data_IF_773042553936
#
_entry.id   IF_773042553936
#
_cell.length_a   1.000
_cell.length_b   1.000
_cell.length_c   1.000
_cell.angle_alpha   90.00
_cell.angle_beta   90.00
_cell.angle_gamma   90.00
#
_symmetry.space_group_name_H-M   'P 1'
#
loop_
_entity.id
_entity.type
_entity.pdbx_description
1 polymer ?
#
# COMPACT_ATOMS: atom_id res chain seq x y z
N UNK A 1 -42.15 -13.50 -5.84
CA UNK A 1 -41.44 -12.44 -6.15
C UNK A 1 -41.98 -11.20 -7.11
N UNK A 2 -41.57 -10.35 -6.02
CA UNK A 2 -42.50 -8.79 -7.27
C UNK A 2 -40.83 -8.51 -8.15
N UNK A 3 -41.58 -8.10 -9.38
CA UNK A 3 -40.72 -7.78 -10.20
C UNK A 3 -40.54 -6.22 -10.42
N UNK A 4 -38.95 -6.20 -11.08
CA UNK A 4 -38.84 -4.90 -11.58
C UNK A 4 -37.65 -5.09 -12.97
N UNK A 5 -38.45 -4.24 -13.93
CA UNK A 5 -37.30 -4.12 -15.25
C UNK A 5 -36.85 -2.90 -15.44
N UNK A 6 -35.52 -3.21 -16.00
CA UNK A 6 -34.77 -2.37 -16.19
C UNK A 6 -33.38 -2.24 -17.89
N UNK A 7 -34.42 -1.80 -18.80
CA UNK A 7 -33.37 -1.21 -19.53
C UNK A 7 -32.56 -1.67 -20.38
N UNK A 8 -32.76 -2.01 -21.13
CA UNK A 8 -31.31 -2.66 -22.41
C UNK A 8 -30.79 -1.23 -23.15
N UNK A 9 -29.55 -1.01 -22.77
CA UNK A 9 -29.50 0.08 -23.85
C UNK A 9 -28.46 -0.40 -24.93
N UNK A 10 -28.90 0.15 -26.28
CA UNK A 10 -28.44 -0.46 -27.58
C UNK A 10 -27.10 0.08 -28.45
N UNK A 11 -26.54 0.81 -27.33
CA UNK A 11 -25.02 1.15 -28.12
C UNK A 11 -23.84 0.53 -27.73
N UNK A 12 -23.90 -0.57 -26.52
CA UNK A 12 -22.55 -1.02 -26.16
C UNK A 12 -22.42 -1.96 -27.33
N UNK A 13 -21.56 -2.46 -28.08
CA UNK A 13 -20.76 -3.50 -28.43
C UNK A 13 -19.17 -3.86 -28.29
N UNK A 14 -19.37 -4.96 -27.18
CA UNK A 14 -17.64 -5.05 -26.42
C UNK A 14 -16.44 -5.29 -27.53
N UNK A 15 -16.66 -5.60 -28.49
CA UNK A 15 -15.67 -6.27 -29.30
C UNK A 15 -14.91 -5.83 -30.41
N UNK A 16 -15.16 -4.38 -31.02
CA UNK A 16 -14.65 -3.70 -32.08
C UNK A 16 -13.21 -3.31 -31.55
N UNK A 17 -11.97 -4.39 -31.73
CA UNK A 17 -10.45 -4.28 -30.73
C UNK A 17 -9.92 -3.57 -31.65
N UNK A 18 -8.83 -2.32 -31.28
CA UNK A 18 -8.47 -1.22 -32.03
C UNK A 18 -6.58 -1.94 -31.32
N UNK A 19 -5.64 -1.93 -32.30
CA UNK A 19 -4.40 -2.82 -32.22
C UNK A 19 -3.70 -2.06 -30.75
N UNK A 20 -3.26 -2.93 -30.09
CA UNK A 20 -2.05 -2.98 -28.74
C UNK A 20 -0.91 -2.28 -29.57
N UNK A 21 -0.38 -1.28 -28.92
CA UNK A 21 0.77 -0.95 -29.26
C UNK A 21 1.71 -1.20 -27.89
N UNK A 22 3.12 -1.55 -27.92
CA UNK A 22 3.82 -2.13 -27.05
C UNK A 22 4.53 -0.90 -26.42
N UNK A 23 4.55 -0.94 -25.04
CA UNK A 23 5.64 0.44 -24.26
C UNK A 23 6.43 -0.53 -23.71
N UNK A 24 8.27 0.68 -24.43
CA UNK A 24 9.21 0.23 -24.34
C UNK A 24 9.27 0.77 -22.53
N UNK A 25 10.28 0.23 -22.16
CA UNK A 25 10.98 0.24 -20.74
C UNK A 25 11.87 1.35 -20.28
N UNK A 26 11.75 2.12 -19.48
CA UNK A 26 12.21 3.81 -18.90
C UNK A 26 13.58 2.91 -18.23
N UNK A 27 14.28 4.29 -18.30
CA UNK A 27 15.57 4.09 -17.89
C UNK A 27 16.13 5.47 -17.82
N UNK A 28 17.14 5.92 -16.87
CA UNK A 28 16.86 7.43 -16.39
C UNK A 28 17.51 8.61 -15.95
N UNK A 29 17.87 9.66 -15.70
CA UNK A 29 17.93 10.64 -15.96
C UNK A 29 19.61 11.67 -15.59
N UNK A 30 19.60 12.28 -16.60
CA UNK A 30 20.53 13.46 -16.01
C UNK A 30 20.38 14.65 -16.79
N UNK A 31 20.86 16.31 -16.63
CA UNK A 31 20.92 17.49 -17.07
C UNK A 31 20.56 18.20 -18.01
N UNK A 32 19.97 19.24 -17.41
CA UNK A 32 19.81 20.74 -18.30
C UNK A 32 21.49 21.14 -18.42
N UNK A 33 21.57 22.57 -19.22
CA UNK A 33 20.81 23.93 -19.15
C UNK A 33 21.19 24.67 -20.62
N UNK A 34 20.10 25.50 -20.39
CA UNK A 34 20.84 27.01 -21.41
C UNK A 34 19.61 26.56 -22.55
N UNK A 35 19.32 27.80 -23.16
CA UNK A 35 19.21 29.38 -23.20
C UNK A 35 17.68 30.49 -23.61
N UNK A 36 18.23 31.67 -22.95
CA UNK A 36 17.11 31.95 -22.76
C UNK A 36 16.00 32.51 -24.26
N UNK A 37 14.65 32.82 -24.19
CA UNK A 37 14.40 34.30 -24.70
C UNK A 37 13.27 35.07 -24.08
N UNK A 38 13.43 35.87 -24.01
CA UNK A 38 12.30 37.16 -22.85
C UNK A 38 11.48 38.05 -24.34
N UNK A 39 9.89 37.72 -24.26
CA UNK A 39 9.20 39.54 -23.75
C UNK A 39 7.82 39.25 -23.36
N UNK A 40 7.68 40.54 -22.45
CA UNK A 40 6.03 40.54 -22.21
C UNK A 40 5.32 41.56 -22.73
N UNK A 41 4.20 42.16 -21.89
CA UNK A 41 3.10 41.81 -22.57
C UNK A 41 2.11 42.97 -23.37
N UNK A 42 0.98 42.25 -23.78
CA UNK A 42 -0.54 43.46 -24.47
C UNK A 42 -1.24 43.47 -24.02
N UNK A 43 -2.04 43.86 -22.95
CA UNK A 43 -3.41 44.49 -22.96
C UNK A 43 -3.72 45.70 -23.18
N UNK A 44 -4.78 46.10 -23.08
CA UNK A 44 -6.18 45.63 -24.34
C UNK A 44 -6.59 46.50 -25.01
N UNK A 45 -7.99 45.68 -25.68
CA UNK A 45 -8.50 46.54 -27.19
C UNK A 45 -10.19 46.77 -26.39
N UNK A 46 -10.49 48.01 -26.31
CA UNK A 46 -11.72 48.65 -25.71
C UNK A 46 -12.57 48.99 -26.87
N UNK A 47 -13.61 48.21 -27.30
CA UNK A 47 -14.73 48.86 -27.76
C UNK A 47 -16.30 47.85 -27.13
N UNK A 48 -16.73 48.06 -26.00
CA UNK A 48 -18.38 49.20 -26.71
C UNK A 48 -18.99 48.55 -27.42
N UNK A 49 -19.58 47.40 -26.86
CA UNK A 49 -21.47 47.30 -27.30
C UNK A 49 -22.35 46.89 -26.24
N UNK A 50 -23.12 47.77 -25.62
CA UNK A 50 -24.14 47.49 -24.51
C UNK A 50 -25.18 46.15 -24.78
N UNK A 51 -25.38 46.04 -23.46
CA UNK A 51 -26.88 46.13 -23.39
C UNK A 51 -26.85 44.82 -21.80
N UNK A 52 -27.66 45.75 -20.42
CA UNK A 52 -27.67 45.06 -19.77
C UNK A 52 -29.03 44.19 -19.01
N UNK A 53 -28.67 43.15 -18.71
CA UNK A 53 -29.42 42.71 -17.52
C UNK A 53 -30.64 42.04 -17.78
N UNK A 54 -31.23 41.03 -16.75
CA UNK A 54 -32.02 40.19 -16.74
C UNK A 54 -33.39 40.53 -15.79
N UNK A 55 -34.62 39.56 -15.46
CA UNK A 55 -35.91 39.67 -15.48
C UNK A 55 -36.76 39.59 -13.96
N UNK A 56 -37.54 39.81 -13.79
CA UNK A 56 -38.17 38.96 -13.73
C UNK A 56 -40.09 38.54 -14.32
N UNK A 57 -40.36 37.75 -14.07
CA UNK A 57 -42.14 37.37 -14.03
C UNK A 57 -43.05 37.43 -12.70
N UNK A 58 -43.87 37.70 -12.41
CA UNK A 58 -45.29 36.48 -11.98
C UNK A 58 -46.59 37.49 -11.73
N UNK A 59 -47.49 36.28 -11.93
CA UNK A 59 -48.96 37.22 -12.29
C UNK A 59 -49.66 36.53 -11.14
N UNK A 60 -50.83 36.47 -10.38
CA UNK A 60 -52.52 36.53 -11.39
C UNK A 60 -53.94 36.85 -10.24
N UNK A 61 -54.67 36.95 -11.19
CA UNK A 61 -56.53 37.08 -10.43
C UNK A 61 -56.77 37.94 -9.59
N UNK A 62 -58.38 37.74 -9.44
CA UNK A 62 -59.48 37.86 -10.08
C UNK A 62 -60.78 39.11 -10.25
N UNK A 63 -61.96 38.87 -10.16
CA UNK A 63 -62.86 39.61 -10.47
C UNK A 63 -64.44 39.29 -9.31
N UNK A 64 -65.18 40.48 -8.78
CA UNK A 64 -66.34 40.86 -9.62
C UNK A 64 -66.59 41.99 -9.33
N UNK A 65 -68.15 43.01 -9.81
CA UNK A 65 -69.08 42.49 -10.84
C UNK A 65 -69.78 43.77 -11.23
N UNK A 66 -70.37 43.50 -11.95
CA UNK A 66 -71.55 44.39 -12.88
C UNK A 66 -71.95 45.63 -12.85
N UNK A 67 -72.12 46.29 -14.00
CA UNK A 67 -73.31 46.96 -14.70
C UNK A 67 -73.01 48.70 -14.53
N UNK A 68 -73.16 49.38 -15.57
CA UNK A 68 -74.31 49.75 -16.13
C UNK A 68 -74.50 50.58 -17.60
N UNK A 69 -74.93 50.37 -18.42
CA UNK A 69 -75.38 50.89 -19.97
C UNK A 69 -74.99 52.56 -20.20
N UNK A 70 -74.88 52.94 -21.26
CA UNK A 70 -75.38 52.97 -22.92
C UNK A 70 -74.06 53.56 -23.77
N UNK A 71 -73.45 53.08 -24.96
CA UNK A 71 -74.28 52.63 -26.22
C UNK A 71 -74.32 53.69 -27.08
N UNK A 72 -73.61 54.08 -28.48
CA UNK A 72 -73.41 54.58 -29.25
C UNK A 72 -73.01 54.50 -30.62
N UNK A 73 -74.09 54.27 -31.83
CA UNK A 73 -74.50 54.54 -32.71
C UNK A 73 -74.94 55.50 -32.66
N UNK A 74 -75.61 56.34 -34.20
CA UNK A 74 -75.47 56.66 -35.11
C UNK A 74 -75.28 57.07 -36.07
N UNK A 75 -75.39 56.87 -37.80
CA UNK A 75 -74.96 58.13 -38.33
C UNK A 75 -75.82 59.18 -38.63
N UNK A 76 -75.29 60.43 -39.30
CA UNK A 76 -76.02 61.19 -40.06
C UNK A 76 -77.53 60.97 -40.62
N UNK A 77 -78.43 62.06 -40.56
CA UNK A 77 -79.72 62.57 -41.03
C UNK A 77 -80.05 63.69 -41.32
N UNK A 78 -80.81 64.51 -41.94
CA UNK A 78 -81.23 65.61 -41.85
C UNK A 78 -82.41 66.06 -41.49
N UNK A 79 -81.98 67.07 -40.08
CA UNK A 79 -82.97 67.28 -39.12
C UNK A 79 -83.13 69.22 -38.80
N UNK A 80 -84.57 69.89 -38.21
CA UNK A 80 -85.41 70.76 -39.22
C UNK A 80 -84.87 72.09 -38.90
N UNK A 81 -85.60 72.98 -39.12
CA UNK A 81 -85.69 74.58 -38.92
C UNK A 81 -86.72 74.86 -37.97
N UNK A 82 -86.10 74.87 -36.80
CA UNK A 82 -87.27 74.91 -35.95
C UNK A 82 -87.25 76.63 -35.59
N UNK A 83 -88.55 76.76 -35.82
CA UNK A 83 -89.38 78.06 -35.52
C UNK A 83 -90.06 78.10 -34.08
N UNK A 84 -89.66 79.22 -33.10
CA UNK A 84 -90.24 79.08 -31.80
C UNK A 84 -90.67 80.12 -31.60
N UNK A 85 -92.27 80.17 -31.55
CA UNK A 85 -92.56 81.24 -30.39
C UNK A 85 -92.49 81.93 -29.26
N UNK A 86 -91.38 82.45 -28.80
CA UNK A 86 -91.65 82.85 -27.58
C UNK A 86 -92.19 84.08 -26.96
N UNK A 87 -92.77 84.17 -27.29
CA UNK A 87 -94.10 85.54 -26.84
C UNK A 87 -94.92 85.79 -27.99
N UNK A 88 -96.51 86.39 -27.93
CA UNK A 88 -96.80 86.93 -29.05
C UNK A 88 -96.33 88.28 -29.07
N UNK A 89 -96.00 88.57 -30.64
CA UNK A 89 -95.35 89.34 -31.57
C UNK A 89 -93.95 88.73 -32.01
N UNK A 90 -93.33 87.86 -31.24
CA UNK A 90 -91.68 87.81 -31.26
C UNK A 90 -91.37 86.19 -32.00
N UNK A 91 -91.30 86.02 -32.96
CA UNK A 91 -90.51 84.95 -33.59
C UNK A 91 -89.12 84.39 -33.89
N UNK A 92 -88.60 83.46 -32.87
CA UNK A 92 -87.27 83.20 -32.87
C UNK A 92 -86.73 81.94 -33.79
N UNK A 93 -86.11 82.68 -34.59
CA UNK A 93 -85.48 81.65 -35.50
C UNK A 93 -84.01 80.84 -35.39
N UNK A 94 -83.93 79.55 -34.97
CA UNK A 94 -82.16 79.16 -34.52
C UNK A 94 -81.97 77.92 -35.47
N UNK A 95 -80.53 77.97 -35.31
CA UNK A 95 -79.88 77.41 -36.43
C UNK A 95 -78.21 77.06 -35.74
N UNK A 96 -77.55 76.63 -36.05
CA UNK A 96 -75.91 76.02 -35.44
C UNK A 96 -75.27 76.95 -35.90
N UNK A 97 -75.64 77.78 -36.26
CA UNK A 97 -74.27 79.19 -37.09
C UNK A 97 -75.21 80.65 -36.57
N UNK A 98 -76.30 80.87 -36.38
CA UNK A 98 -76.98 82.23 -36.02
C UNK A 98 -78.19 81.98 -35.40
N UNK A 99 -78.51 83.30 -34.24
CA UNK A 99 -80.06 83.29 -33.91
C UNK A 99 -80.68 84.44 -34.14
N UNK A 100 -81.73 84.44 -34.57
CA UNK A 100 -82.39 85.79 -35.41
C UNK A 100 -83.44 85.68 -34.79
N UNK A 101 -84.10 87.07 -33.89
CA UNK A 101 -85.21 87.22 -33.43
C UNK A 101 -86.03 88.85 -34.44
N UNK A 102 -86.99 87.74 -34.95
CA UNK A 102 -87.96 88.77 -35.47
C UNK A 102 -89.50 89.52 -35.26
N UNK A 103 -89.04 90.63 -35.12
CA UNK A 103 -90.66 91.10 -34.33
C UNK A 103 -91.61 91.22 -35.63
N UNK A 104 -93.00 90.75 -35.30
CA UNK A 104 -93.76 90.79 -35.92
C UNK A 104 -94.37 92.09 -36.31
N UNK A 105 -95.28 92.40 -37.09
CA UNK A 105 -96.00 93.70 -37.89
C UNK A 105 -97.13 94.19 -36.89
N UNK A 106 -97.49 93.24 -36.47
CA UNK A 106 -99.07 93.34 -35.22
C UNK A 106 -98.63 94.34 -34.11
N UNK A 107 -97.04 94.88 -34.28
CA UNK A 107 -96.77 95.77 -32.92
C UNK A 107 -97.44 97.45 -33.40
N UNK A 108 -97.47 97.64 -34.33
CA UNK A 108 -97.65 98.98 -35.49
C UNK A 108 -98.85 99.46 -35.24
N UNK A 109 -100.02 98.78 -34.93
CA UNK A 109 -101.29 98.93 -34.50
C UNK A 109 -101.53 100.67 -34.14
N UNK A 110 -101.21 101.54 -35.00
CA UNK A 110 -101.60 102.82 -34.62
C UNK A 110 -103.35 103.00 -34.10
N UNK A 111 -103.49 103.45 -33.15
CA UNK A 111 -105.03 103.26 -32.48
C UNK A 111 -105.34 104.93 -32.04
N UNK A 112 -106.04 105.98 -32.65
CA UNK A 112 -106.63 107.28 -32.53
C UNK A 112 -108.15 107.27 -32.37
N UNK A 113 -108.42 108.04 -30.98
CA UNK A 113 -109.70 109.16 -30.64
C UNK A 113 -109.29 109.97 -29.34
N UNK A 114 -109.21 110.57 -29.53
CA UNK A 114 -110.74 111.72 -29.12
C UNK A 114 -111.24 111.63 -27.93
N UNK A 115 -111.50 112.37 -26.69
CA UNK A 115 -111.26 113.79 -26.73
C UNK A 115 -111.84 114.42 -25.41
N UNK A 116 -111.28 115.32 -25.01
CA UNK A 116 -111.72 116.33 -23.89
C UNK A 116 -111.40 116.54 -22.40
N UNK A 117 -110.67 117.94 -22.75
CA UNK A 117 -111.03 119.16 -22.21
C UNK A 117 -111.34 119.12 -20.28
N UNK A 118 -111.36 120.31 -19.74
CA UNK A 118 -111.48 120.78 -18.63
C UNK A 118 -110.70 121.04 -17.40
N UNK A 119 -110.20 122.44 -16.34
CA UNK A 119 -109.05 122.71 -15.23
C UNK A 119 -109.51 122.70 -14.59
N UNK A 120 -108.40 122.83 -13.81
CA UNK A 120 -107.96 122.91 -12.27
C UNK A 120 -109.02 123.38 -11.44
N UNK A 121 -109.02 122.60 -10.02
CA UNK A 121 -109.66 122.76 -8.89
C UNK A 121 -109.04 122.24 -7.83
N UNK A 122 -108.42 121.05 -7.76
CA UNK A 122 -108.22 119.46 -7.49
C UNK A 122 -106.83 119.92 -6.81
N UNK A 123 -106.45 121.13 -6.13
CA UNK A 123 -104.92 120.87 -5.56
C UNK A 123 -104.20 120.94 -4.08
N UNK A 124 -104.92 120.44 -3.84
CA UNK A 124 -104.97 119.82 -2.27
C UNK A 124 -105.26 118.42 -1.53
N UNK A 125 -106.39 118.09 -1.88
CA UNK A 125 -106.45 116.75 -1.63
C UNK A 125 -105.65 115.48 -2.92
N UNK A 126 -105.03 116.10 -3.85
CA UNK A 126 -103.95 115.56 -4.48
C UNK A 126 -102.90 115.49 -4.03
N UNK A 127 -102.16 116.40 -2.92
CA UNK A 127 -100.62 117.05 -2.87
C UNK A 127 -100.57 115.99 -1.38
N UNK A 128 -101.49 115.43 -0.25
CA UNK A 128 -101.65 114.59 0.42
C UNK A 128 -101.43 113.27 -0.31
N UNK A 129 -102.61 112.82 -0.97
CA UNK A 129 -102.08 111.52 -1.80
C UNK A 129 -100.70 111.26 -2.17
N UNK A 130 -99.94 112.45 -2.92
CA UNK A 130 -98.90 112.22 -3.75
C UNK A 130 -97.90 111.81 -2.30
N UNK A 131 -98.06 112.93 -1.23
CA UNK A 131 -97.22 112.68 -0.02
C UNK A 131 -97.42 110.97 0.07
N UNK A 132 -98.54 110.91 0.90
CA UNK A 132 -98.08 109.04 1.17
C UNK A 132 -97.97 108.04 0.36
N UNK A 133 -98.15 108.47 -1.31
CA UNK A 133 -97.26 107.93 -2.12
C UNK A 133 -95.89 108.18 -2.67
N UNK A 134 -95.17 109.22 -2.29
CA UNK A 134 -93.80 109.37 -1.98
C UNK A 134 -93.24 108.82 -0.61
N UNK A 135 -94.17 108.74 0.75
CA UNK A 135 -93.25 107.99 1.74
C UNK A 135 -93.21 106.35 0.96
N UNK A 136 -94.37 106.07 0.41
CA UNK A 136 -94.87 104.46 0.60
C UNK A 136 -93.74 104.00 -0.95
N UNK A 137 -93.22 105.17 -1.78
CA UNK A 137 -92.22 104.91 -2.76
C UNK A 137 -90.88 104.42 -1.91
N UNK A 138 -90.83 105.71 -0.56
CA UNK A 138 -89.65 105.74 -0.02
C UNK A 138 -89.48 104.40 0.97
N UNK A 139 -90.52 103.92 1.70
CA UNK A 139 -90.10 102.85 2.15
C UNK A 139 -90.10 101.57 1.60
N UNK A 140 -90.90 101.33 0.44
CA UNK A 140 -90.14 100.43 -0.54
C UNK A 140 -89.17 100.33 -1.37
N UNK A 141 -88.28 101.83 -1.76
CA UNK A 141 -87.08 101.41 -1.76
C UNK A 141 -85.79 101.38 -0.77
N UNK A 142 -85.92 102.19 0.41
CA UNK A 142 -85.54 101.15 1.81
C UNK A 142 -85.47 99.79 2.08
N UNK A 143 -87.05 98.90 1.60
CA UNK A 143 -87.12 97.91 1.85
C UNK A 143 -86.66 97.05 0.48
N UNK A 144 -86.26 97.58 -0.34
CA UNK A 144 -85.74 96.77 -1.53
C UNK A 144 -84.06 96.68 -1.27
N UNK A 145 -83.85 98.11 -1.12
CA UNK A 145 -82.30 98.33 -0.84
C UNK A 145 -81.49 97.30 0.64
N UNK A 146 -82.68 96.93 1.28
CA UNK A 146 -82.11 96.59 2.76
C UNK A 146 -82.42 94.86 2.20
N UNK A 147 -83.27 94.09 1.25
CA UNK A 147 -83.16 92.79 0.65
C UNK A 147 -81.84 92.76 -0.57
N UNK A 148 -81.97 93.84 -0.96
CA UNK A 148 -80.38 93.55 -2.21
C UNK A 148 -79.05 93.64 -0.76
N UNK A 149 -79.32 94.59 0.33
CA UNK A 149 -78.00 94.31 1.18
C UNK A 149 -77.88 92.61 2.12
N UNK A 150 -79.04 92.33 1.98
CA UNK A 150 -78.90 91.09 2.74
C UNK A 150 -79.02 89.83 2.08
N UNK A 151 -79.15 89.74 0.30
CA UNK A 151 -78.87 89.12 -0.24
C UNK A 151 -77.62 89.16 -0.91
N UNK A 152 -77.24 90.04 -0.48
CA UNK A 152 -75.19 90.20 -0.33
C UNK A 152 -74.73 89.60 0.30
N UNK A 153 -75.22 89.80 1.49
CA UNK A 153 -74.41 88.93 3.20
C UNK A 153 -74.60 87.88 2.61
N UNK A 154 -75.71 87.19 2.45
CA UNK A 154 -76.08 86.01 2.21
C UNK A 154 -75.53 85.44 0.96
N UNK A 155 -75.06 85.96 -0.03
CA UNK A 155 -74.68 85.52 -1.21
C UNK A 155 -72.88 85.37 -0.71
N UNK A 156 -72.40 86.27 0.27
CA UNK A 156 -71.10 86.35 0.64
C UNK A 156 -70.57 85.34 1.40
N UNK A 157 -71.75 85.12 2.36
CA UNK A 157 -71.91 83.87 3.81
C UNK A 157 -71.77 82.34 2.68
N UNK A 158 -72.17 82.08 1.92
CA UNK A 158 -72.16 80.76 1.23
C UNK A 158 -71.36 80.63 0.35
N UNK A 159 -70.59 81.80 -0.82
CA UNK A 159 -69.11 81.94 -0.74
C UNK A 159 -68.42 81.64 0.11
N UNK A 160 -68.26 81.71 1.62
CA UNK A 160 -67.07 82.24 2.14
C UNK A 160 -67.37 80.31 3.09
N UNK A 161 -68.87 80.10 2.96
CA UNK A 161 -68.76 78.41 3.15
C UNK A 161 -68.43 77.80 2.60
N UNK A 162 -68.48 78.02 1.33
CA UNK A 162 -67.79 76.90 0.02
C UNK A 162 -66.86 76.83 -0.05
N UNK A 163 -65.92 78.06 0.21
CA UNK A 163 -64.22 78.06 0.04
C UNK A 163 -63.92 77.42 1.46
N UNK A 164 -64.54 77.54 2.70
CA UNK A 164 -64.41 77.00 3.89
C UNK A 164 -64.41 75.27 3.51
N UNK A 165 -65.30 74.88 3.48
CA UNK A 165 -65.71 73.11 2.61
C UNK A 165 -64.82 72.96 1.99
N UNK A 166 -64.35 73.54 0.73
CA UNK A 166 -63.30 73.22 -0.66
C UNK A 166 -62.12 73.02 0.10
N UNK A 167 -61.55 73.92 1.17
CA UNK A 167 -60.35 74.20 2.18
C UNK A 167 -60.00 73.25 2.80
N UNK A 168 -61.60 72.66 3.79
CA UNK A 168 -61.08 71.30 4.51
C UNK A 168 -61.26 69.89 3.75
N UNK A 169 -62.07 70.21 2.54
CA UNK A 169 -61.99 68.85 1.75
C UNK A 169 -60.46 68.75 1.24
N UNK A 170 -60.01 69.42 0.56
CA UNK A 170 -58.92 69.72 0.14
C UNK A 170 -57.76 68.80 1.26
N UNK A 171 -57.39 69.87 2.42
CA UNK A 171 -56.79 69.38 3.59
C UNK A 171 -56.59 67.98 3.84
N UNK A 172 -57.87 67.45 4.39
CA UNK A 172 -58.34 66.35 4.51
C UNK A 172 -57.76 65.06 3.69
N UNK A 173 -57.85 65.24 1.60
CA UNK A 173 -57.42 64.58 0.83
C UNK A 173 -56.07 64.71 1.43
N UNK A 174 -55.22 65.97 1.16
CA UNK A 174 -53.40 65.72 1.69
C UNK A 174 -53.38 64.80 2.36
N UNK A 175 -53.98 65.28 3.71
CA UNK A 175 -53.67 64.69 4.84
C UNK A 175 -53.96 63.06 5.02
N UNK A 176 -55.00 62.38 4.58
CA UNK A 176 -55.27 60.95 4.26
C UNK A 176 -54.15 60.61 2.86
N UNK A 177 -53.72 61.28 2.00
CA UNK A 177 -52.83 60.78 1.00
C UNK A 177 -51.53 61.02 1.50
N UNK A 178 -51.08 61.67 2.47
CA UNK A 178 -49.91 61.67 3.84
C UNK A 178 -49.60 60.70 4.96
N UNK A 179 -50.51 60.07 5.31
CA UNK A 179 -50.89 58.77 6.15
C UNK A 179 -50.71 57.68 5.06
N UNK A 180 -51.10 57.56 3.95
CA UNK A 180 -51.54 56.19 3.09
C UNK A 180 -49.86 56.45 2.19
N UNK A 181 -49.43 57.14 2.14
CA UNK A 181 -47.56 57.23 1.49
C UNK A 181 -46.78 57.29 2.77
N UNK A 182 -47.20 57.15 4.21
CA UNK A 182 -46.26 56.89 5.29
C UNK A 182 -46.70 55.64 5.75
N UNK A 183 -47.89 54.92 5.65
CA UNK A 183 -48.29 53.28 5.95
C UNK A 183 -47.51 52.83 4.70
N UNK A 184 -47.76 52.67 3.58
CA UNK A 184 -47.00 52.32 2.26
C UNK A 184 -45.45 52.11 3.01
N UNK A 185 -44.59 53.18 2.90
CA UNK A 185 -43.33 52.84 3.34
C UNK A 185 -42.69 52.41 4.65
N UNK A 186 -43.43 52.64 5.29
CA UNK A 186 -43.41 51.41 6.13
C UNK A 186 -43.62 50.24 6.48
N UNK A 187 -45.00 49.27 5.59
CA UNK A 187 -44.83 48.35 4.90
C UNK A 187 -43.63 47.95 4.37
N UNK A 188 -43.17 48.59 3.04
CA UNK A 188 -42.03 48.82 2.38
C UNK A 188 -40.66 47.78 3.25
N UNK A 189 -40.18 49.12 4.04
CA UNK A 189 -39.55 48.75 4.83
C UNK A 189 -39.50 47.88 5.63
N UNK A 190 -40.67 47.42 6.48
CA UNK A 190 -40.80 45.76 7.01
C UNK A 190 -40.72 44.87 6.28
N UNK A 191 -41.59 44.81 5.08
CA UNK A 191 -40.99 43.73 4.05
C UNK A 191 -39.43 43.74 3.57
N UNK A 192 -38.81 44.52 3.64
CA UNK A 192 -37.25 44.78 2.98
C UNK A 192 -36.73 44.53 4.18
N UNK A 193 -37.07 44.95 5.83
CA UNK A 193 -36.31 44.23 6.38
C UNK A 193 -36.43 42.69 6.65
N UNK A 194 -37.32 42.03 6.31
CA UNK A 194 -38.23 40.54 6.99
C UNK A 194 -37.03 39.81 5.78
N UNK A 195 -37.00 40.43 4.43
CA UNK A 195 -36.32 39.66 3.93
C UNK A 195 -34.94 39.66 3.81
N UNK A 196 -34.18 40.74 4.20
CA UNK A 196 -32.79 40.93 4.92
C UNK A 196 -32.83 39.53 5.77
N UNK A 197 -33.25 40.11 6.41
CA UNK A 197 -33.73 38.57 8.14
C UNK A 197 -33.41 37.24 7.50
N UNK A 198 -34.27 37.33 6.21
CA UNK A 198 -34.77 35.76 5.72
C UNK A 198 -32.98 35.17 4.53
N UNK A 199 -32.85 36.58 4.09
CA UNK A 199 -31.92 36.76 3.56
C UNK A 199 -30.20 35.83 4.11
N UNK A 200 -30.37 36.73 5.46
CA UNK A 200 -29.34 36.27 6.23
C UNK A 200 -29.20 34.51 7.33
N UNK A 201 -30.30 34.23 7.60
CA UNK A 201 -31.02 33.18 8.00
C UNK A 201 -30.85 31.88 7.27
N UNK A 202 -31.11 32.15 5.67
CA UNK A 202 -30.82 31.35 4.79
C UNK A 202 -29.50 31.22 4.15
N UNK A 203 -28.42 32.29 4.53
CA UNK A 203 -26.75 32.09 4.44
C UNK A 203 -26.24 31.00 5.47
N UNK A 204 -26.65 31.66 6.85
CA UNK A 204 -26.30 30.88 7.62
C UNK A 204 -26.85 29.57 7.91
N UNK A 205 -28.12 29.44 7.81
CA UNK A 205 -27.78 27.28 7.04
C UNK A 205 -27.26 26.90 6.06
N UNK A 206 -27.31 27.47 5.30
CA UNK A 206 -26.20 26.72 3.89
C UNK A 206 -24.86 26.95 4.06
N UNK A 207 -24.59 27.64 5.03
CA UNK A 207 -23.01 28.10 5.53
C UNK A 207 -23.03 26.60 6.70
N UNK A 208 -23.48 26.51 7.68
CA UNK A 208 -23.60 25.25 8.38
C UNK A 208 -23.65 23.90 7.90
N UNK A 209 -24.66 23.63 6.90
CA UNK A 209 -24.51 23.24 6.02
C UNK A 209 -23.50 22.18 5.27
N UNK A 210 -22.84 23.35 4.85
CA UNK A 210 -21.29 23.23 4.02
C UNK A 210 -20.00 22.90 5.54
N UNK A 211 -20.10 23.41 6.13
CA UNK A 211 -19.49 22.92 7.10
C UNK A 211 -19.54 21.77 8.00
N UNK A 212 -20.73 21.20 8.17
CA UNK A 212 -20.88 19.82 8.15
C UNK A 212 -20.38 18.74 7.29
N UNK A 213 -21.05 18.97 6.31
CA UNK A 213 -20.31 17.94 4.78
C UNK A 213 -18.40 18.26 4.54
N UNK A 214 -18.22 19.59 5.11
CA UNK A 214 -16.50 19.73 5.06
C UNK A 214 -15.86 18.48 6.26
N UNK A 215 -16.43 18.25 7.85
CA UNK A 215 -16.63 18.00 8.82
C UNK A 215 -16.48 16.33 8.43
N UNK A 216 -17.60 15.85 7.32
CA UNK A 216 -17.86 14.87 6.91
C UNK A 216 -17.34 14.01 5.89
N UNK A 217 -16.63 15.22 5.32
CA UNK A 217 -15.36 14.54 4.17
C UNK A 217 -14.23 14.04 4.71
N UNK A 218 -13.58 15.13 5.89
CA UNK A 218 -12.61 15.10 6.51
C UNK A 218 -12.13 13.74 7.53
N UNK A 219 -13.56 12.97 7.82
CA UNK A 219 -14.04 12.21 8.31
C UNK A 219 -13.61 10.87 7.86
N UNK A 220 -14.29 10.77 6.71
CA UNK A 220 -14.37 9.77 5.24
C UNK A 220 -12.32 9.54 4.71
N UNK A 221 -12.33 11.29 4.67
CA UNK A 221 -10.56 11.15 4.37
C UNK A 221 -9.74 10.36 5.35
N UNK A 222 -9.75 10.54 6.35
CA UNK A 222 -9.29 10.12 7.42
C UNK A 222 -9.55 8.42 7.51
N UNK A 223 -10.54 8.10 7.67
CA UNK A 223 -11.35 6.50 7.37
C UNK A 223 -10.16 6.15 6.37
N UNK A 224 -10.67 6.90 5.17
CA UNK A 224 -9.86 5.85 3.61
C UNK A 224 -8.45 5.94 4.00
N UNK A 225 -7.56 6.93 5.09
CA UNK A 225 -6.07 6.80 5.34
C UNK A 225 -5.69 5.48 6.24
N UNK A 226 -6.56 5.52 6.85
CA UNK A 226 -6.84 4.31 8.05
C UNK A 226 -6.69 3.30 7.42
N UNK A 227 -7.60 2.62 6.44
CA UNK A 227 -7.93 1.35 5.62
C UNK A 227 -6.71 1.19 5.25
N UNK A 228 -5.90 2.25 4.45
CA UNK A 228 -5.40 2.71 3.45
C UNK A 228 -3.64 1.86 4.16
N UNK A 229 -3.85 2.65 5.49
CA UNK A 229 -2.43 2.13 6.33
C UNK A 229 -2.59 0.82 7.14
N UNK A 230 -3.90 0.29 7.57
CA UNK A 230 -4.03 -1.31 7.31
C UNK A 230 -4.12 -1.87 6.27
N UNK A 231 -3.85 -1.67 5.28
CA UNK A 231 -3.49 -2.43 4.24
C UNK A 231 -2.04 -2.86 4.19
N UNK A 232 -1.48 -1.46 3.95
CA UNK A 232 0.29 -1.66 4.08
C UNK A 232 0.82 -2.07 5.04
N UNK A 233 0.06 -2.23 6.37
CA UNK A 233 0.77 -3.27 7.53
C UNK A 233 0.44 -4.82 7.17
N UNK A 234 -0.94 -4.90 6.44
CA UNK A 234 -1.09 -6.41 6.40
C UNK A 234 -0.82 -6.58 5.14
N UNK A 235 0.08 -6.06 4.28
CA UNK A 235 1.00 -6.60 3.27
C UNK A 235 2.20 -6.31 3.77
N UNK A 236 2.56 -5.97 4.21
CA UNK A 236 4.29 -5.63 5.23
C UNK A 236 4.16 -7.08 6.28
N UNK A 237 3.09 -7.01 6.86
CA UNK A 237 3.36 -8.51 8.08
C UNK A 237 3.14 -9.55 6.91
N UNK A 238 2.54 -9.94 5.78
CA UNK A 238 2.46 -11.04 4.82
C UNK A 238 4.22 -11.38 4.85
N UNK A 239 4.67 -9.70 3.78
CA UNK A 239 5.62 -10.41 3.42
C UNK A 239 6.67 -10.24 4.44
N UNK A 240 6.87 -9.87 5.85
CA UNK A 240 8.04 -10.38 6.91
C UNK A 240 7.24 -11.80 6.97
N UNK A 241 6.57 -12.50 6.75
CA UNK A 241 6.48 -14.04 7.23
C UNK A 241 6.89 -14.50 6.31
N UNK A 242 6.50 -14.13 5.07
CA UNK A 242 7.11 -15.07 3.52
C UNK A 242 8.36 -15.26 3.84
N UNK A 243 9.31 -13.98 3.59
CA UNK A 243 10.64 -13.90 4.09
C UNK A 243 11.38 -14.47 5.05
N UNK A 244 10.54 -14.78 6.26
CA UNK A 244 10.91 -15.57 7.63
C UNK A 244 10.85 -17.31 7.03
N UNK A 245 9.77 -17.74 6.35
CA UNK A 245 9.66 -18.92 5.79
C UNK A 245 10.65 -19.39 4.86
N UNK A 246 10.81 -18.73 4.15
CA UNK A 246 12.35 -18.48 3.63
C UNK A 246 13.25 -18.92 4.00
N UNK A 247 13.55 -18.09 5.05
CA UNK A 247 14.62 -18.01 5.99
C UNK A 247 14.59 -19.10 6.35
N UNK A 248 14.15 -19.61 6.83
CA UNK A 248 13.73 -21.12 7.83
C UNK A 248 13.85 -22.43 6.66
N UNK A 249 13.13 -22.52 5.28
CA UNK A 249 13.50 -23.34 4.19
C UNK A 249 14.87 -23.47 3.77
N UNK A 250 15.37 -22.18 3.41
CA UNK A 250 16.88 -22.37 3.23
C UNK A 250 18.27 -22.82 4.31
N UNK A 251 17.35 -22.48 5.14
CA UNK A 251 18.12 -22.96 6.55
C UNK A 251 17.84 -24.61 6.80
N UNK A 252 17.02 -25.22 6.74
CA UNK A 252 16.55 -26.80 6.88
C UNK A 252 17.08 -27.37 5.41
N UNK A 253 17.27 -26.61 4.34
CA UNK A 253 17.68 -27.85 2.72
C UNK A 253 19.24 -27.76 3.33
N UNK A 254 19.56 -26.31 3.88
CA UNK A 254 21.45 -26.03 4.06
C UNK A 254 21.87 -27.59 5.04
N UNK A 255 20.97 -27.69 6.25
CA UNK A 255 21.16 -28.71 7.48
C UNK A 255 21.17 -30.04 6.62
N UNK A 256 19.89 -30.22 6.12
CA UNK A 256 19.27 -31.57 5.79
C UNK A 256 20.84 -32.32 4.49
N UNK A 257 21.50 -31.14 3.61
CA UNK A 257 23.08 -31.34 2.11
C UNK A 257 23.85 -31.73 3.61
N UNK A 258 24.03 -31.24 5.01
CA UNK A 258 25.31 -31.04 5.72
C UNK A 258 24.99 -32.26 6.27
N UNK A 259 23.88 -32.92 6.81
CA UNK A 259 23.55 -34.41 7.39
C UNK A 259 23.69 -35.66 6.45
N UNK A 260 23.16 -35.18 5.22
CA UNK A 260 23.19 -36.36 4.31
C UNK A 260 25.33 -36.29 3.71
N UNK A 261 25.91 -35.68 4.09
CA UNK A 261 27.27 -35.20 3.43
C UNK A 261 27.92 -36.00 4.98
N UNK A 262 28.06 -35.50 5.56
CA UNK A 262 28.18 -36.38 7.07
C UNK A 262 27.78 -37.36 7.15
N UNK A 263 26.42 -38.04 7.12
CA UNK A 263 26.12 -39.20 6.55
C UNK A 263 27.09 -40.18 5.90
N UNK A 264 27.40 -39.72 4.25
CA UNK A 264 28.10 -40.17 3.64
C UNK A 264 29.91 -40.63 3.76
N UNK A 265 29.86 -39.33 5.15
CA UNK A 265 31.62 -39.20 5.45
C UNK A 265 31.67 -40.37 6.28
N UNK A 266 30.36 -40.62 7.30
CA UNK A 266 30.45 -41.52 8.55
C UNK A 266 30.89 -43.05 7.94
N UNK A 267 29.66 -43.24 7.34
CA UNK A 267 29.58 -44.17 6.41
C UNK A 267 30.72 -44.76 5.36
N UNK A 268 31.66 -43.92 5.42
CA UNK A 268 33.09 -44.28 4.33
C UNK A 268 34.19 -45.14 5.55
N UNK A 269 34.03 -43.78 6.53
CA UNK A 269 35.07 -44.06 7.06
C UNK A 269 34.52 -45.34 7.75
N UNK A 270 33.25 -45.66 8.12
CA UNK A 270 32.99 -46.72 8.85
C UNK A 270 33.26 -48.07 7.74
N UNK A 271 33.42 -47.92 6.86
CA UNK A 271 33.71 -48.95 6.02
C UNK A 271 34.98 -49.45 6.13
N UNK A 272 35.74 -48.21 5.37
CA UNK A 272 37.45 -48.28 5.49
C UNK A 272 37.78 -48.95 7.06
N UNK A 273 37.31 -48.53 8.40
CA UNK A 273 37.82 -48.49 9.13
C UNK A 273 37.62 -50.74 9.78
N UNK A 274 36.21 -51.15 9.20
CA UNK A 274 35.91 -52.62 9.08
C UNK A 274 37.38 -53.15 7.88
N UNK A 275 37.41 -52.68 6.85
CA UNK A 275 38.27 -53.12 5.67
C UNK A 275 39.37 -53.26 6.49
N UNK A 276 40.08 -52.32 7.24
CA UNK A 276 41.29 -52.18 7.84
C UNK A 276 41.04 -53.25 9.20
N UNK A 277 39.99 -53.27 9.88
CA UNK A 277 40.36 -54.45 11.12
C UNK A 277 40.12 -55.46 10.25
N UNK A 278 39.61 -55.96 9.23
CA UNK A 278 39.83 -57.18 8.31
C UNK A 278 41.38 -57.58 8.14
N UNK A 279 41.76 -56.53 7.32
CA UNK A 279 43.66 -57.19 7.31
C UNK A 279 44.11 -56.97 7.95
N UNK A 280 44.36 -56.55 9.37
CA UNK A 280 44.92 -56.41 10.87
C UNK A 280 44.73 -58.06 11.06
N UNK A 281 43.46 -58.12 11.27
CA UNK A 281 43.02 -59.52 11.29
C UNK A 281 43.72 -61.09 10.57
N UNK A 282 43.64 -60.65 9.32
CA UNK A 282 43.97 -61.55 8.12
C UNK A 282 45.54 -61.62 8.34
N UNK A 283 45.57 -60.55 8.72
CA UNK A 283 47.72 -60.32 8.91
C UNK A 283 48.06 -61.14 10.02
N UNK A 284 47.51 -61.07 11.18
CA UNK A 284 47.35 -61.32 12.56
C UNK A 284 47.42 -63.17 12.19
N UNK A 285 46.41 -63.64 11.31
CA UNK A 285 45.82 -64.75 11.44
C UNK A 285 47.28 -65.34 11.06
N UNK A 286 47.26 -65.32 9.54
CA UNK A 286 48.50 -65.61 8.76
C UNK A 286 49.70 -65.29 9.66
N UNK A 287 50.22 -64.50 10.09
CA UNK A 287 52.14 -64.60 11.22
C UNK A 287 51.50 -65.69 12.41
N UNK A 288 50.27 -66.04 13.30
CA UNK A 288 50.21 -67.29 13.68
C UNK A 288 50.47 -68.19 13.31
N UNK A 289 49.45 -68.77 11.78
CA UNK A 289 49.52 -69.58 11.62
C UNK A 289 51.07 -70.17 10.80
N UNK A 290 51.85 -68.99 10.16
CA UNK A 290 53.31 -69.12 9.76
C UNK A 290 54.13 -69.73 10.91
N UNK A 291 54.02 -69.13 11.95
CA UNK A 291 54.56 -69.42 13.79
C UNK A 291 54.00 -70.71 14.29
N UNK A 292 52.91 -71.44 13.98
CA UNK A 292 52.60 -73.05 13.99
C UNK A 292 53.41 -73.35 13.41
N UNK A 293 53.49 -73.29 11.42
CA UNK A 293 54.30 -74.16 10.84
C UNK A 293 55.89 -74.22 11.33
N UNK A 294 56.63 -72.84 11.48
CA UNK A 294 57.52 -72.56 11.60
C UNK A 294 57.97 -73.30 13.20
N UNK A 295 57.07 -73.18 14.37
CA UNK A 295 57.17 -74.53 15.66
C UNK A 295 57.02 -75.56 15.43
N UNK A 296 56.07 -76.26 14.38
CA UNK A 296 56.09 -77.74 14.17
C UNK A 296 57.26 -78.26 13.05
N UNK A 297 58.10 -76.98 12.58
CA UNK A 297 59.26 -77.55 11.68
C UNK A 297 60.78 -77.48 12.42
N UNK A 298 60.60 -76.74 13.48
CA UNK A 298 61.35 -76.76 14.48
C UNK A 298 61.62 -77.80 15.55
N UNK A 299 59.85 -78.00 15.85
CA UNK A 299 59.67 -79.64 16.65
C UNK A 299 60.36 -80.97 15.95
N UNK A 300 59.86 -80.86 14.43
CA UNK A 300 60.41 -82.33 13.92
C UNK A 300 62.05 -82.27 13.64
N UNK A 301 62.63 -80.84 13.68
CA UNK A 301 64.13 -80.52 13.47
C UNK A 301 64.36 -81.39 14.80
N UNK A 302 64.27 -80.83 16.09
CA UNK A 302 64.47 -81.33 17.61
C UNK A 302 64.46 -82.96 17.70
N UNK A 303 63.54 -83.68 17.04
CA UNK A 303 62.89 -84.70 16.94
C UNK A 303 64.36 -85.22 16.36
N UNK A 304 64.49 -84.97 15.00
CA UNK A 304 65.26 -85.90 14.32
C UNK A 304 66.45 -86.01 14.65
N UNK A 305 67.08 -84.56 15.80
CA UNK A 305 68.58 -83.95 16.01
C UNK A 305 68.63 -85.05 17.53
N UNK A 306 67.59 -84.98 17.82
CA UNK A 306 67.45 -86.02 19.07
C UNK A 306 67.87 -87.96 18.87
N UNK A 307 67.08 -88.21 17.45
CA UNK A 307 67.32 -89.47 16.92
C UNK A 307 69.18 -89.52 16.80
N UNK A 308 69.58 -88.39 16.16
CA UNK A 308 70.91 -88.46 15.58
C UNK A 308 71.74 -88.03 16.79
N UNK A 309 71.45 -87.94 17.92
CA UNK A 309 72.19 -87.73 19.29
C UNK A 309 72.06 -89.20 20.27
N UNK A 310 71.06 -89.98 19.72
CA UNK A 310 71.07 -91.14 20.05
C UNK A 310 71.98 -92.65 19.52
N UNK A 311 72.27 -91.93 18.03
CA UNK A 311 72.88 -92.75 17.23
C UNK A 311 74.50 -92.79 17.62
N UNK A 312 74.32 -91.07 17.52
CA UNK A 312 75.82 -90.78 18.18
C UNK A 312 76.41 -91.17 19.45
N UNK A 313 75.51 -91.57 20.14
CA UNK A 313 75.89 -91.97 21.73
C UNK A 313 76.56 -93.18 21.96
N UNK A 314 75.40 -93.80 20.88
CA UNK A 314 75.28 -95.64 20.83
C UNK A 314 76.75 -96.03 19.88
N UNK A 315 77.29 -95.16 18.99
CA UNK A 315 78.59 -95.14 18.52
C UNK A 315 79.44 -95.01 18.75
N UNK A 316 79.38 -93.95 20.12
CA UNK A 316 80.62 -93.39 21.18
C UNK A 316 80.43 -94.98 21.94
N UNK A 317 79.73 -95.54 22.16
CA UNK A 317 79.84 -96.20 23.50
C UNK A 317 80.44 -97.84 23.04
N UNK A 318 80.09 -97.71 21.42
CA UNK A 318 80.66 -99.05 20.67
C UNK A 318 82.48 -98.34 20.42
N UNK A 319 82.45 -97.46 20.47
CA UNK A 319 84.13 -96.93 19.83
C UNK A 319 84.65 -97.19 21.16
N UNK A 320 84.36 -96.53 22.63
CA UNK A 320 84.54 -96.59 23.59
C UNK A 320 84.82 -98.32 24.29
N UNK A 321 83.87 -99.36 23.91
CA UNK A 321 84.22 -101.20 24.45
C UNK A 321 85.00 -101.45 23.24
N UNK A 322 85.25 -100.56 22.15
CA UNK A 322 86.43 -101.19 21.03
C UNK A 322 87.73 -100.84 21.66
N UNK A 323 87.59 -99.42 22.31
CA UNK A 323 88.98 -98.72 22.54
C UNK A 323 89.59 -99.70 23.31
N UNK A 324 88.51 -100.02 24.84
CA UNK A 324 89.08 -100.80 25.79
C UNK A 324 89.06 -102.16 25.49
N UNK A 325 88.60 -103.05 24.55
CA UNK A 325 89.05 -104.29 24.32
C UNK A 325 90.26 -104.03 23.51
N UNK A 326 90.90 -102.90 22.68
CA UNK A 326 91.89 -102.81 22.11
C UNK A 326 93.22 -102.46 22.98
N UNK A 327 92.89 -101.55 24.59
CA UNK A 327 94.02 -101.61 25.04
C UNK A 327 93.81 -102.72 26.35
N UNK A 328 92.96 -103.92 26.40
CA UNK A 328 93.12 -105.14 27.07
C UNK A 328 94.04 -105.72 26.14
N UNK A 329 94.02 -105.35 24.37
CA UNK A 329 94.91 -106.63 24.28
C UNK A 329 96.44 -106.00 23.84
N UNK A 330 96.51 -105.27 23.99
CA UNK A 330 97.60 -104.18 23.88
C UNK A 330 98.82 -104.42 25.40
N UNK A 331 97.91 -104.67 26.48
CA UNK A 331 98.22 -105.09 27.39
C UNK A 331 98.95 -106.53 27.61
N UNK A 332 97.93 -106.97 27.15
CA UNK A 332 98.47 -108.50 26.76
C UNK A 332 99.26 -108.83 26.31
N UNK A 333 99.15 -108.51 24.93
CA UNK A 333 100.78 -108.92 24.00
C UNK A 333 102.12 -107.96 24.46
N UNK A 334 101.46 -106.88 25.31
CA UNK A 334 103.18 -106.06 26.17
C UNK A 334 103.38 -106.95 27.74
N UNK A 335 102.72 -107.37 28.05
CA UNK A 335 102.77 -109.11 28.89
C UNK A 335 103.73 -110.06 28.60
N UNK A 336 103.07 -110.56 27.36
CA UNK A 336 103.64 -111.58 26.69
C UNK A 336 105.47 -111.31 26.04
N UNK A 337 105.24 -110.26 25.32
CA UNK A 337 106.38 -109.28 24.91
C UNK A 337 107.51 -109.55 25.38
N UNK A 338 107.16 -109.18 27.13
CA UNK A 338 107.95 -108.79 28.36
C UNK A 338 108.12 -110.31 29.11
N UNK A 339 107.68 -111.17 29.34
CA UNK A 339 107.42 -112.39 29.40
C UNK A 339 108.48 -112.96 28.14
N UNK A 340 108.63 -113.16 27.42
CA UNK A 340 109.41 -113.66 26.11
C UNK A 340 110.49 -112.50 26.04
N UNK A 341 110.86 -111.33 26.53
CA UNK A 341 112.04 -110.95 26.05
C UNK A 341 112.79 -111.53 27.46
N UNK A 342 112.29 -111.88 28.69
CA UNK A 342 112.66 -112.64 29.81
C UNK A 342 112.89 -114.29 29.84
N UNK A 343 112.17 -114.57 29.13
CA UNK A 343 112.46 -116.46 28.34
C UNK A 343 113.52 -115.82 28.06
N UNK A 344 114.06 -115.35 26.80
CA UNK A 344 115.04 -115.14 25.64
C UNK A 344 116.32 -114.79 27.03
N UNK A 345 116.40 -113.90 27.54
CA UNK A 345 117.02 -113.36 28.21
C UNK A 345 118.03 -114.66 29.82
N UNK A 346 117.22 -115.71 30.11
CA UNK A 346 117.29 -116.44 30.57
C UNK A 346 118.10 -117.49 29.70
N UNK A 347 117.57 -118.27 28.58
CA UNK A 347 118.02 -119.11 27.50
C UNK A 347 119.81 -117.88 26.68
N UNK A 348 119.60 -116.82 27.16
CA UNK A 348 121.25 -116.10 26.54
C UNK A 348 121.72 -116.76 27.84
N UNK A 349 121.28 -116.88 28.93
CA UNK A 349 121.84 -117.10 30.50
C UNK A 349 122.51 -118.56 30.27
N UNK A 350 121.29 -119.50 29.49
CA UNK A 350 121.84 -120.89 29.91
C UNK A 350 123.06 -121.10 28.80
N UNK A 351 123.02 -120.43 27.37
CA UNK A 351 123.64 -120.66 26.29
C UNK A 351 125.08 -119.83 27.09
N UNK A 352 124.85 -118.93 27.44
CA UNK A 352 126.71 -118.25 27.96
C UNK A 352 127.26 -119.32 29.50
N UNK A 353 126.16 -119.95 29.69
CA UNK A 353 126.81 -121.01 30.83
C UNK A 353 127.57 -122.31 30.03
N UNK A 354 126.93 -122.89 29.52
CA UNK A 354 127.28 -123.48 28.42
C UNK A 354 128.44 -123.52 27.95
N UNK A 355 128.59 -122.23 26.85
CA UNK A 355 129.74 -121.82 26.24
C UNK A 355 130.96 -121.53 26.91
N UNK A 356 130.90 -120.65 28.37
CA UNK A 356 131.38 -121.18 29.56
C UNK A 356 131.98 -122.46 30.01
N UNK A 357 131.07 -123.54 29.63
CA UNK A 357 131.76 -124.86 30.34
C UNK A 357 131.82 -125.69 28.96
N UNK A 358 132.03 -125.39 27.46
CA UNK A 358 132.35 -125.87 26.78
C UNK A 358 134.34 -125.86 26.58
N UNK A 359 134.36 -124.31 27.08
CA UNK A 359 135.38 -123.67 27.27
C UNK A 359 136.79 -124.33 28.31
N UNK A 360 135.65 -124.37 29.42
CA UNK A 360 136.78 -124.74 30.90
C UNK A 360 136.74 -126.35 30.67
N UNK A 361 136.35 -127.56 29.67
CA UNK A 361 136.51 -128.34 29.45
C UNK A 361 137.11 -128.92 28.07
N UNK A 362 137.36 -127.60 26.70
CA UNK A 362 138.25 -127.47 26.19
C UNK A 362 139.85 -127.21 26.85
N UNK A 363 140.18 -126.71 28.00
CA UNK A 363 141.07 -125.92 28.73
C UNK A 363 140.98 -127.43 29.42
N UNK A 364 140.48 -128.13 30.34
CA UNK A 364 140.58 -129.56 30.88
C UNK A 364 141.14 -130.34 29.89
N UNK A 365 140.82 -130.66 28.69
CA UNK A 365 141.06 -131.50 27.70
C UNK A 365 142.63 -130.70 27.44
N UNK A 366 142.69 -129.65 26.99
CA UNK A 366 144.53 -129.33 26.65
C UNK A 366 145.46 -129.48 27.79
N UNK A 367 144.91 -129.53 28.56
CA UNK A 367 146.07 -129.89 30.27
C UNK A 367 146.02 -131.47 29.93
N UNK A 368 145.11 -131.81 30.08
CA UNK A 368 144.89 -133.80 29.75
C UNK A 368 146.17 -134.10 28.67
N UNK A 369 146.13 -133.43 27.65
CA UNK A 369 146.79 -133.32 26.66
C UNK A 369 147.98 -133.00 27.10
N UNK A 370 148.55 -132.28 27.69
CA UNK A 370 149.67 -131.29 28.19
C UNK A 370 150.24 -132.35 29.20
N UNK A 371 149.51 -132.47 29.55
CA UNK A 371 149.95 -133.96 31.44
C UNK A 371 150.40 -135.26 30.22
N UNK A 372 149.64 -135.60 29.54
CA UNK A 372 150.18 -136.87 28.73
C UNK A 372 151.47 -137.04 27.99
N UNK A 373 151.52 -135.66 26.99
CA UNK A 373 152.65 -135.04 26.46
C UNK A 373 153.82 -135.50 27.45
N UNK A 374 153.67 -134.40 28.37
CA UNK A 374 154.70 -134.85 29.52
C UNK A 374 155.37 -135.60 30.35
N UNK A 375 154.41 -136.89 30.28
CA UNK A 375 154.24 -138.42 31.08
C UNK A 375 155.09 -138.87 30.29
N UNK A 376 155.05 -138.87 28.66
CA UNK A 376 155.65 -139.70 27.82
C UNK A 376 157.12 -139.21 27.63
N UNK A 377 156.92 -137.70 27.84
CA UNK A 377 157.96 -137.25 27.31
C UNK A 377 159.32 -137.59 28.39
N UNK A 378 158.80 -137.80 29.92
CA UNK A 378 159.23 -138.40 30.88
C UNK A 378 159.64 -139.84 30.60
N UNK A 379 158.85 -140.91 29.61
CA UNK A 379 159.08 -142.14 29.67
C UNK A 379 159.88 -142.04 28.63
N UNK A 380 160.05 -141.27 27.43
CA UNK A 380 160.92 -141.01 26.42
C UNK A 380 162.13 -140.89 26.65
N UNK A 381 162.31 -140.10 27.89
CA UNK A 381 163.94 -139.91 28.59
C UNK A 381 164.20 -140.64 29.92
N UNK A 382 163.31 -141.60 30.54
CA UNK A 382 164.14 -142.82 31.46
C UNK A 382 164.13 -143.71 30.26
N UNK A 383 163.47 -143.68 28.85
CA UNK A 383 164.18 -144.79 28.12
C UNK A 383 165.66 -144.26 26.89
N UNK A 384 166.09 -143.34 27.33
CA UNK A 384 166.92 -142.54 26.98
C UNK A 384 168.51 -143.07 27.64
N UNK A 385 168.43 -143.28 28.91
CA UNK A 385 169.24 -143.86 30.00
C UNK A 385 168.92 -145.46 30.36
N UNK A 386 169.87 -146.03 29.86
CA UNK A 386 171.14 -146.27 29.93
C UNK A 386 170.81 -147.59 31.45
#
# INVERSE_FOLDING_TARGET
MYHNPLIYCTCWDPWNLGSRKLIKTLQPPNKVPTRKSKSTPLLPATKEQNYLQSPPSTKPVDVPKAKTNVGRQEEGCKSPYEVINVSPGYQLARNRKQISVTLGDEMFGRKKRLESEMMDKFNMSRTNIISDLEEQISELTALIEQMNRDHQADQKLLFNEMELQCAEMKQNFENKNRELRKAHRTELSELENKYKEALKAEKAASRGKLEEMEKEYKYLKNMFHMYQDSIYDEIEEKWSKRKAEWEKDEKLEREKILLQQKHKMTKKFELESEEEKKKITESYSASIENLIIEKEELLKQHESDTLQLQELRKTKAIMEEELHAQAIILESLNAHLYQTQMELQKEKATVGNLEKMFQIKLAEANEKHKHTIESLTEENLLLRRL
#
